data_IF_058065770021
#
_entry.id   IF_058065770021
#
_cell.length_a   1.000
_cell.length_b   1.000
_cell.length_c   1.000
_cell.angle_alpha   90.00
_cell.angle_beta   90.00
_cell.angle_gamma   90.00
#
_symmetry.space_group_name_H-M   'P 1'
#
loop_
_entity.id
_entity.type
_entity.pdbx_description
1 polymer ?
#
# COMPACT_ATOMS: atom_id res chain seq x y z
N UNK A 1 -13.45 4.44 26.19
CA UNK A 1 -13.35 5.63 26.00
C UNK A 1 -13.37 6.40 24.44
N UNK A 2 -14.09 7.44 24.38
CA UNK A 2 -13.80 7.91 22.73
C UNK A 2 -12.72 9.01 22.85
N UNK A 3 -11.01 8.58 22.14
CA UNK A 3 -10.28 9.49 21.71
C UNK A 3 -10.91 10.30 21.18
N UNK A 4 -11.44 11.58 21.42
CA UNK A 4 -11.23 12.90 20.94
C UNK A 4 -10.32 13.03 19.86
N UNK A 5 -10.36 12.75 18.45
CA UNK A 5 -9.52 13.46 17.64
C UNK A 5 -9.16 14.50 17.69
N UNK A 6 -7.46 14.86 18.03
CA UNK A 6 -6.90 16.39 18.12
C UNK A 6 -7.80 17.34 16.59
N UNK A 7 -8.47 18.24 16.70
CA UNK A 7 -8.89 18.95 15.65
C UNK A 7 -7.34 18.86 14.13
N UNK A 8 -8.60 18.98 13.27
CA UNK A 8 -7.38 18.82 12.34
C UNK A 8 -5.74 20.09 12.27
N UNK A 9 -5.25 19.94 12.42
CA UNK A 9 -4.12 20.91 13.19
C UNK A 9 -3.73 21.36 11.72
N UNK A 10 -4.20 22.60 11.10
CA UNK A 10 -3.45 23.46 10.10
C UNK A 10 -2.37 22.51 9.23
N UNK A 11 -2.49 22.05 8.19
CA UNK A 11 -0.80 21.62 7.57
C UNK A 11 -0.58 23.03 7.18
N UNK A 12 0.98 23.07 7.81
CA UNK A 12 1.74 24.42 7.62
C UNK A 12 2.27 24.61 6.24
N UNK A 13 2.67 23.17 6.08
CA UNK A 13 3.19 22.96 4.41
C UNK A 13 2.62 21.75 4.26
N UNK A 14 2.12 22.05 2.50
CA UNK A 14 1.19 20.90 1.92
C UNK A 14 2.42 19.52 2.11
N UNK A 15 3.49 19.59 2.01
CA UNK A 15 4.50 18.24 2.44
C UNK A 15 4.55 17.25 3.89
N UNK A 16 3.79 18.39 4.80
CA UNK A 16 3.24 17.62 5.94
C UNK A 16 2.24 16.92 5.85
N UNK A 17 0.79 16.68 4.46
CA UNK A 17 0.27 16.03 4.65
C UNK A 17 0.63 14.08 4.27
N UNK A 18 0.45 13.59 5.13
CA UNK A 18 0.58 12.26 4.79
C UNK A 18 -0.72 11.45 4.29
N UNK A 19 -0.43 10.59 3.03
CA UNK A 19 -1.79 9.95 1.92
C UNK A 19 -1.47 8.72 2.14
N UNK A 20 -2.41 8.17 2.54
CA UNK A 20 -2.52 6.61 2.30
C UNK A 20 -3.44 5.84 1.71
N UNK A 21 -2.67 5.02 0.75
CA UNK A 21 -3.61 4.57 -0.11
C UNK A 21 -3.93 2.86 -0.29
N UNK A 22 -4.75 2.16 0.32
CA UNK A 22 -5.16 0.40 0.14
C UNK A 22 -5.24 0.27 -1.03
N UNK A 23 -4.42 -0.12 -1.78
CA UNK A 23 -4.29 -0.91 -3.45
C UNK A 23 -4.79 -2.62 -3.25
N UNK A 24 -4.73 -3.04 -2.16
CA UNK A 24 -5.65 -3.81 -1.62
C UNK A 24 -5.37 -4.22 0.14
N UNK A 25 -6.27 -5.16 0.67
CA UNK A 25 -6.66 -5.08 1.91
C UNK A 25 -7.29 -4.32 2.35
N UNK A 26 -8.05 -3.23 1.69
CA UNK A 26 -9.00 -2.46 2.26
C UNK A 26 -10.46 -2.98 2.57
N UNK A 27 -10.54 -3.06 3.39
CA UNK A 27 -11.44 -3.92 3.87
C UNK A 27 -11.94 -5.14 3.14
N UNK A 28 -10.80 -6.02 3.25
CA UNK A 28 -10.81 -7.35 2.71
C UNK A 28 -9.63 -8.13 3.41
N UNK A 29 -9.21 -9.53 3.46
CA UNK A 29 -8.08 -10.50 3.50
C UNK A 29 -7.29 -10.35 2.41
N UNK A 30 -6.02 -10.53 2.20
CA UNK A 30 -5.76 -10.56 1.25
C UNK A 30 -4.59 -9.51 0.27
N UNK A 31 -4.11 -9.80 -0.79
CA UNK A 31 -3.36 -8.85 -1.21
C UNK A 31 -2.95 -8.03 -0.73
N UNK A 32 -2.11 -8.03 0.27
CA UNK A 32 -2.27 -7.00 1.23
C UNK A 32 -0.72 -5.95 0.47
N UNK A 33 -1.28 -4.73 0.45
CA UNK A 33 -0.69 -3.44 -0.53
C UNK A 33 -0.77 -2.33 -0.39
N UNK A 34 -0.17 -1.34 0.07
CA UNK A 34 -0.38 -0.27 0.71
C UNK A 34 0.33 0.73 0.05
N UNK A 35 0.17 2.13 -0.41
CA UNK A 35 1.05 3.13 -0.76
C UNK A 35 1.10 4.35 0.80
N UNK A 36 2.13 4.35 0.83
CA UNK A 36 2.57 5.58 2.04
C UNK A 36 2.91 7.11 1.15
N UNK A 37 2.81 7.97 1.08
CA UNK A 37 3.25 9.23 0.86
C UNK A 37 3.42 10.27 1.50
N UNK A 38 4.43 10.85 1.90
CA UNK A 38 5.09 11.69 2.74
C UNK A 38 6.35 12.42 2.16
N UNK A 39 6.61 13.48 2.64
CA UNK A 39 7.73 14.54 1.89
C UNK A 39 7.93 14.35 0.76
N UNK A 40 7.81 13.82 -0.44
CA UNK A 40 8.41 14.06 -1.35
C UNK A 40 8.90 12.04 -1.55
N UNK A 41 8.53 11.59 -0.69
CA UNK A 41 8.94 9.80 -0.42
C UNK A 41 7.26 9.08 -1.02
N UNK A 42 8.07 7.96 -1.34
CA UNK A 42 6.56 7.10 -1.62
C UNK A 42 6.68 5.53 -1.35
N UNK A 43 6.60 4.99 -0.15
CA UNK A 43 6.45 3.65 0.20
C UNK A 43 5.53 2.76 -0.27
N UNK A 44 5.95 1.61 -0.52
CA UNK A 44 5.02 0.92 -0.75
C UNK A 44 4.82 -0.52 0.38
N UNK A 45 4.09 -0.84 1.24
CA UNK A 45 4.16 -1.49 2.34
C UNK A 45 3.18 -2.66 2.12
N UNK A 46 4.11 -4.03 2.03
CA UNK A 46 3.51 -5.29 1.16
C UNK A 46 2.97 -5.19 -0.04
N UNK A 47 3.49 -6.58 -0.82
CA UNK A 47 2.97 -6.57 -2.36
C UNK A 47 2.12 -8.16 -2.03
N UNK A 48 1.71 -8.40 -2.01
CA UNK A 48 0.52 -9.76 -1.58
C UNK A 48 -0.28 -10.44 -3.07
N UNK A 49 -1.05 -11.58 -2.50
CA UNK A 49 -1.85 -12.29 -3.50
C UNK A 49 -2.99 -12.25 -2.37
N UNK A 50 -4.02 -12.23 -3.10
CA UNK A 50 -5.09 -12.70 -2.79
C UNK A 50 -6.00 -13.94 -2.90
N UNK A 51 -5.81 -15.05 -1.67
CA UNK A 51 -5.29 -16.63 -1.81
C UNK A 51 -6.97 -16.92 -1.97
N UNK A 52 -8.11 -16.47 -2.59
CA UNK A 52 -9.43 -16.97 -2.45
C UNK A 52 -9.07 -16.70 -4.27
N UNK A 53 -8.03 -16.07 -4.81
CA UNK A 53 -8.58 -15.54 -6.18
C UNK A 53 -7.74 -15.74 -6.85
N UNK A 54 -7.58 -15.61 -8.68
CA UNK A 54 -6.55 -16.70 -9.52
C UNK A 54 -6.40 -15.39 -10.61
N UNK A 55 -5.12 -15.59 -11.29
CA UNK A 55 -4.78 -14.91 -12.64
C UNK A 55 -4.65 -13.49 -11.74
N UNK A 56 -4.65 -12.84 -12.49
CA UNK A 56 -4.56 -10.77 -12.88
C UNK A 56 -5.75 -10.52 -11.44
N UNK A 57 -6.72 -10.85 -11.33
CA UNK A 57 -7.83 -10.46 -10.22
C UNK A 57 -7.55 -10.90 -8.73
N UNK A 58 -6.23 -11.68 -8.64
CA UNK A 58 -5.66 -12.03 -6.40
C UNK A 58 -4.47 -11.08 -7.16
N UNK A 59 -4.09 -10.26 -8.03
CA UNK A 59 -3.37 -9.06 -7.86
C UNK A 59 -4.08 -7.93 -7.05
N UNK A 60 -3.31 -6.98 -6.22
CA UNK A 60 -3.21 -5.42 -5.83
C UNK A 60 -3.64 -4.72 -7.28
N UNK A 61 -4.43 -3.48 -6.92
CA UNK A 61 -4.38 -2.77 -7.96
C UNK A 61 -3.20 -1.75 -8.08
N UNK A 62 -2.79 -2.23 -8.92
CA UNK A 62 -1.19 -1.78 -9.59
C UNK A 62 -1.44 -0.81 -10.59
N UNK A 63 -2.41 -0.50 -11.31
CA UNK A 63 -3.05 0.05 -12.05
C UNK A 63 -3.17 1.63 -11.98
N UNK A 64 -3.16 1.50 -10.44
CA UNK A 64 -3.37 2.81 -9.86
C UNK A 64 -2.01 3.54 -9.27
N UNK A 65 -1.23 2.99 -9.77
CA UNK A 65 0.11 3.35 -9.56
C UNK A 65 1.50 3.35 -10.61
N UNK A 66 2.64 3.74 -10.74
CA UNK A 66 3.42 4.01 -11.64
C UNK A 66 4.84 3.43 -10.38
N UNK A 67 5.05 2.04 -10.92
CA UNK A 67 6.26 1.39 -10.17
C UNK A 67 7.65 2.41 -9.71
N UNK A 68 7.90 3.10 -10.89
CA UNK A 68 9.22 3.90 -11.09
C UNK A 68 9.41 4.90 -9.93
N UNK A 69 7.78 5.77 -9.32
CA UNK A 69 7.42 6.26 -8.61
C UNK A 69 7.71 5.84 -7.05
N UNK A 70 7.92 4.63 -6.71
CA UNK A 70 8.24 3.63 -5.38
C UNK A 70 9.83 4.05 -5.19
N UNK A 71 10.06 4.60 -4.00
CA UNK A 71 10.83 4.99 -3.33
C UNK A 71 11.82 3.72 -2.86
N UNK A 72 11.05 2.58 -1.70
CA UNK A 72 11.23 1.98 -1.28
C UNK A 72 9.85 0.92 -1.03
N UNK A 73 10.16 -0.48 -1.43
CA UNK A 73 8.94 -1.31 -1.10
C UNK A 73 9.53 -2.26 0.18
N UNK A 74 8.66 -2.46 1.28
CA UNK A 74 8.70 -3.15 2.27
C UNK A 74 7.78 -4.06 2.49
N UNK A 75 8.02 -5.45 2.82
CA UNK A 75 7.34 -6.55 3.42
C UNK A 75 7.51 -7.00 4.61
N UNK A 76 6.73 -7.32 5.34
CA UNK A 76 6.41 -6.87 6.41
C UNK A 76 6.95 -8.78 7.13
N UNK A 77 6.25 -9.59 6.40
CA UNK A 77 6.48 -11.38 6.56
C UNK A 77 6.23 -11.80 5.31
N UNK A 78 6.75 -13.40 5.06
CA UNK A 78 6.76 -14.13 4.69
C UNK A 78 5.30 -14.83 3.59
N UNK A 79 4.06 -14.48 4.15
CA UNK A 79 2.75 -15.19 3.69
C UNK A 79 2.43 -14.57 2.22
N UNK A 80 1.46 -15.38 2.12
CA UNK A 80 1.29 -15.26 0.17
C UNK A 80 0.84 -13.65 0.07
N UNK A 81 -0.21 -13.26 0.73
CA UNK A 81 -1.03 -12.23 1.28
C UNK A 81 -0.57 -10.82 1.70
N UNK A 82 1.10 -11.10 1.96
CA UNK A 82 1.48 -10.14 2.27
C UNK A 82 2.97 -9.99 0.77
N UNK A 83 3.78 -11.39 0.60
CA UNK A 83 5.10 -11.07 -0.68
C UNK A 83 4.58 -11.78 -2.22
N UNK A 84 3.78 -12.31 -2.36
CA UNK A 84 3.73 -13.27 -3.63
C UNK A 84 3.03 -12.41 -4.45
N UNK A 85 2.91 -11.16 -4.61
CA UNK A 85 3.02 -10.44 -5.83
C UNK A 85 4.19 -9.68 -6.15
N UNK A 86 4.83 -9.54 -5.45
CA UNK A 86 6.56 -8.94 -5.40
C UNK A 86 7.08 -9.20 -6.52
N UNK A 87 7.32 -10.92 -7.37
CA UNK A 87 7.76 -11.21 -8.30
C UNK A 87 7.44 -10.37 -9.88
N UNK A 88 5.90 -10.37 -9.90
CA UNK A 88 4.99 -9.72 -10.39
C UNK A 88 5.26 -8.42 -10.43
N UNK A 89 5.42 -7.48 -9.73
CA UNK A 89 5.81 -6.33 -9.22
C UNK A 89 7.03 -5.90 -9.81
N UNK A 90 8.08 -6.21 -9.96
CA UNK A 90 9.09 -6.23 -10.22
C UNK A 90 9.78 -6.17 -11.25
N UNK A 91 9.31 -7.72 -11.71
CA UNK A 91 9.37 -8.31 -13.06
C UNK A 91 8.88 -7.94 -13.99
N UNK A 92 7.82 -7.44 -14.28
CA UNK A 92 6.85 -7.30 -15.37
C UNK A 92 6.73 -5.82 -15.40
#
# INVERSE_FOLDING_TARGET
MSYKRKADLPVGDANDLMEVTPLGAGSEVGRSCHVLKYKGKTVLLDCGIHPGQSGISGLPFFDSIDPASIDVLLITHFHLDHAAGLPYFTER
#
